data_IF_122198299930
#
_entry.id   IF_122198299930
#
_cell.length_a   1.000
_cell.length_b   1.000
_cell.length_c   1.000
_cell.angle_alpha   90.00
_cell.angle_beta   90.00
_cell.angle_gamma   90.00
#
_symmetry.space_group_name_H-M   'P 1'
#
loop_
_entity.id
_entity.type
_entity.pdbx_description
1 polymer ?
#
# COMPACT_ATOMS: atom_id res chain seq x y z
N UNK A 1 9.98 29.61 12.64
CA UNK A 1 8.91 29.61 14.23
C UNK A 1 8.49 28.12 13.79
N UNK A 2 9.25 27.34 15.14
CA UNK A 2 8.64 26.09 15.43
C UNK A 2 7.24 26.33 16.44
N UNK A 3 6.27 26.03 15.71
CA UNK A 3 5.00 26.13 16.70
C UNK A 3 5.24 24.70 17.30
N UNK A 4 4.73 25.04 18.82
CA UNK A 4 4.48 23.75 19.06
C UNK A 4 3.39 23.87 19.78
N UNK A 5 2.58 22.64 18.99
CA UNK A 5 0.67 22.44 19.59
C UNK A 5 0.68 22.01 20.84
N UNK A 6 0.10 21.68 21.53
CA UNK A 6 -0.59 21.02 22.36
C UNK A 6 -2.01 20.22 22.49
N UNK A 7 -2.16 18.61 22.11
CA UNK A 7 -2.99 17.81 22.34
C UNK A 7 -3.60 16.92 23.07
N UNK A 8 -4.44 17.13 23.63
CA UNK A 8 -5.36 15.82 24.56
C UNK A 8 -5.14 14.11 24.12
N UNK A 9 -5.05 13.96 22.74
CA UNK A 9 -5.12 12.64 22.14
C UNK A 9 -4.22 13.00 20.98
N UNK A 10 -3.42 11.65 20.11
CA UNK A 10 -2.71 11.17 19.06
C UNK A 10 -3.04 10.20 18.24
N UNK A 11 -3.69 10.31 17.14
CA UNK A 11 -4.25 8.89 16.51
C UNK A 11 -2.52 9.00 15.72
N UNK A 12 -1.56 7.57 15.61
CA UNK A 12 -0.44 7.34 15.25
C UNK A 12 -0.62 6.59 13.48
N UNK A 13 -1.11 6.88 12.94
CA UNK A 13 -1.42 6.55 11.48
C UNK A 13 -0.48 6.09 9.91
N UNK A 14 0.87 5.63 10.74
CA UNK A 14 2.06 6.31 10.02
C UNK A 14 2.51 4.66 9.36
N UNK A 15 1.79 3.68 9.26
CA UNK A 15 2.02 2.32 8.39
C UNK A 15 3.50 1.77 8.58
N UNK A 16 3.95 1.83 8.05
CA UNK A 16 5.32 0.95 8.26
C UNK A 16 6.34 1.46 9.09
N UNK A 17 6.29 3.04 9.64
CA UNK A 17 6.81 3.52 10.71
C UNK A 17 6.26 3.66 12.20
N UNK A 18 4.89 3.37 12.11
CA UNK A 18 4.58 3.05 13.18
C UNK A 18 5.09 2.17 14.34
N UNK A 19 5.52 1.58 13.92
CA UNK A 19 6.84 0.79 14.50
C UNK A 19 7.52 1.44 15.46
N UNK A 20 8.20 2.60 14.79
CA UNK A 20 9.12 3.19 15.34
C UNK A 20 8.71 3.65 16.95
N UNK A 21 7.32 4.50 16.56
CA UNK A 21 6.71 5.26 17.67
C UNK A 21 5.95 4.40 19.10
N UNK A 22 5.77 3.34 18.40
CA UNK A 22 5.92 1.74 19.10
C UNK A 22 6.54 1.51 20.02
N UNK A 23 7.87 1.54 19.60
CA UNK A 23 8.94 0.96 20.28
C UNK A 23 9.59 2.46 21.26
N UNK A 24 9.52 3.39 20.67
CA UNK A 24 9.43 4.71 22.01
C UNK A 24 8.84 4.72 23.12
N UNK A 25 7.83 4.33 23.16
CA UNK A 25 6.52 4.39 23.79
C UNK A 25 6.28 3.33 24.77
N UNK A 26 7.20 2.34 24.57
CA UNK A 26 7.49 1.20 24.96
C UNK A 26 6.40 -0.28 24.92
N UNK A 27 5.70 0.00 23.80
CA UNK A 27 4.47 -0.73 23.18
C UNK A 27 5.27 -2.47 22.20
N UNK A 28 4.43 -3.23 22.19
CA UNK A 28 4.89 -3.98 21.42
C UNK A 28 3.92 -3.98 19.90
N UNK A 29 4.22 -3.99 18.88
CA UNK A 29 4.05 -4.34 17.63
C UNK A 29 4.16 -4.93 16.52
N UNK A 30 4.00 -5.57 15.99
CA UNK A 30 4.59 -6.81 14.36
C UNK A 30 3.57 -6.04 13.50
N UNK A 31 4.67 -4.77 12.85
CA UNK A 31 4.32 -4.77 11.26
C UNK A 31 5.34 -4.84 10.98
N UNK A 32 5.36 -5.62 9.98
CA UNK A 32 6.53 -5.62 8.68
C UNK A 32 6.26 -5.28 7.60
N UNK A 33 7.21 -4.35 6.76
CA UNK A 33 7.12 -4.04 5.71
C UNK A 33 7.44 -4.90 4.59
N UNK A 34 6.67 -5.53 4.25
CA UNK A 34 6.37 -6.02 2.31
C UNK A 34 6.31 -5.19 1.15
N UNK A 35 7.38 -5.66 0.64
CA UNK A 35 7.75 -4.53 -0.43
C UNK A 35 6.95 -4.80 -1.78
N UNK A 36 5.80 -4.28 -2.73
CA UNK A 36 5.06 -4.62 -3.53
C UNK A 36 5.43 -3.72 -4.52
N UNK A 37 5.15 -3.89 -6.01
CA UNK A 37 5.55 -3.46 -7.30
C UNK A 37 4.61 -3.00 -8.28
N UNK A 38 4.24 -1.96 -8.99
CA UNK A 38 3.88 -1.96 -9.91
C UNK A 38 4.37 -1.15 -10.95
N UNK A 39 3.95 -1.31 -11.92
CA UNK A 39 3.89 -0.55 -13.30
C UNK A 39 3.16 0.46 -13.96
N UNK A 40 3.38 1.42 -14.25
CA UNK A 40 2.61 2.62 -14.94
C UNK A 40 2.54 2.75 -16.43
N UNK A 41 2.27 2.04 -17.35
CA UNK A 41 2.81 1.98 -18.87
C UNK A 41 1.81 3.06 -19.76
N UNK A 42 2.35 3.79 -20.00
CA UNK A 42 1.87 4.97 -20.80
C UNK A 42 0.80 4.71 -22.33
N UNK A 43 -0.57 4.78 -22.33
CA UNK A 43 -1.06 4.30 -23.68
C UNK A 43 -0.50 5.52 -24.81
N UNK A 44 0.16 5.62 -25.28
CA UNK A 44 0.66 6.95 -26.20
C UNK A 44 -0.08 6.82 -27.35
N UNK A 45 -0.08 5.40 -28.12
CA UNK A 45 -0.73 5.58 -29.38
C UNK A 45 -2.54 4.97 -29.52
N UNK A 46 -2.57 4.59 -30.24
CA UNK A 46 -4.39 4.54 -30.74
C UNK A 46 -4.08 2.86 -30.54
N UNK A 47 -3.48 2.34 -30.72
CA UNK A 47 -3.29 0.48 -30.82
C UNK A 47 -3.25 0.46 -29.27
N UNK A 48 -2.38 1.12 -28.67
CA UNK A 48 -2.55 0.38 -27.01
C UNK A 48 -3.81 0.82 -26.32
N UNK A 49 -4.30 1.79 -26.93
CA UNK A 49 -5.69 2.60 -25.91
C UNK A 49 -6.94 1.62 -26.59
N UNK A 50 -6.75 1.57 -27.51
CA UNK A 50 -7.82 0.47 -27.53
C UNK A 50 -7.97 -1.05 -27.45
N UNK A 51 -6.36 -1.40 -27.60
CA UNK A 51 -6.04 -3.16 -26.96
C UNK A 51 -6.28 -3.16 -25.37
N UNK A 52 -6.12 -2.35 -24.23
CA UNK A 52 -5.79 -1.96 -23.36
C UNK A 52 -7.36 -2.24 -22.66
N UNK A 53 -7.12 -3.37 -21.28
CA UNK A 53 -8.37 -3.37 -20.48
C UNK A 53 -9.32 -2.10 -20.06
N UNK A 54 -10.50 -2.41 -20.26
CA UNK A 54 -11.26 -1.23 -20.03
C UNK A 54 -11.93 -1.21 -18.36
N UNK A 55 -11.88 -2.45 -17.72
CA UNK A 55 -12.23 -2.48 -16.48
C UNK A 55 -10.98 -3.37 -15.79
N UNK A 56 -10.86 -3.40 -14.47
CA UNK A 56 -9.63 -3.59 -13.35
C UNK A 56 -9.82 -5.44 -13.91
N UNK A 57 -8.81 -5.61 -13.75
CA UNK A 57 -8.49 -7.09 -13.41
C UNK A 57 -7.22 -7.74 -12.97
N UNK A 58 -7.69 -8.82 -12.51
CA UNK A 58 -7.29 -9.71 -11.08
C UNK A 58 -7.08 -11.16 -11.69
N UNK A 59 -5.96 -11.30 -11.78
CA UNK A 59 -5.07 -12.99 -12.31
C UNK A 59 -4.73 -13.08 -10.73
N UNK A 60 -5.82 -14.05 -9.96
CA UNK A 60 -5.50 -14.66 -8.80
C UNK A 60 -4.42 -15.76 -8.64
N UNK A 61 -4.40 -16.69 -9.56
CA UNK A 61 -2.96 -17.62 -9.72
C UNK A 61 -1.62 -16.82 -9.50
N UNK A 62 -1.38 -15.82 -10.63
CA UNK A 62 0.03 -14.83 -10.39
C UNK A 62 -0.27 -13.63 -9.38
N UNK A 63 -1.37 -13.64 -8.51
CA UNK A 63 -1.53 -12.41 -7.84
C UNK A 63 -0.80 -10.93 -8.66
N UNK A 64 -1.40 -11.13 -10.01
CA UNK A 64 -1.36 -9.87 -10.31
C UNK A 64 -2.52 -8.82 -10.66
N UNK A 65 -2.76 -7.59 -10.70
CA UNK A 65 -3.88 -6.85 -10.92
C UNK A 65 -3.66 -5.92 -11.65
N UNK A 66 -4.53 -6.05 -12.67
CA UNK A 66 -4.13 -4.20 -13.48
C UNK A 66 -5.33 -3.47 -13.70
N UNK A 67 -5.50 -2.08 -13.59
CA UNK A 67 -6.38 -1.32 -13.85
C UNK A 67 -5.85 -0.37 -14.90
N UNK A 68 -6.68 0.38 -15.33
CA UNK A 68 -6.94 1.63 -16.26
C UNK A 68 -6.90 3.15 -15.26
N UNK A 69 -6.30 3.87 -15.88
CA UNK A 69 -6.48 5.20 -15.21
C UNK A 69 -6.33 6.15 -16.55
N UNK A 70 -7.29 6.26 -17.35
CA UNK A 70 -7.37 7.22 -18.39
C UNK A 70 -6.76 6.67 -19.11
N UNK A 71 -5.27 7.24 -20.25
CA UNK A 71 -4.55 7.12 -20.77
C UNK A 71 -3.36 6.06 -20.58
N UNK A 72 -3.51 5.39 -19.05
CA UNK A 72 -2.31 4.84 -18.44
C UNK A 72 -3.03 3.31 -17.58
N UNK A 73 -1.99 2.62 -18.20
CA UNK A 73 -2.18 1.11 -17.88
C UNK A 73 -1.32 0.63 -16.21
N UNK A 74 -1.98 0.55 -15.18
CA UNK A 74 -1.38 0.35 -13.79
C UNK A 74 -1.15 -1.27 -13.72
N UNK A 75 0.05 -1.84 -14.25
CA UNK A 75 -0.36 -3.04 -13.41
C UNK A 75 0.50 -3.37 -12.38
N UNK A 76 0.06 -4.22 -11.29
CA UNK A 76 0.62 -3.99 -9.45
C UNK A 76 0.73 -5.36 -9.35
N UNK A 77 1.77 -5.85 -8.98
CA UNK A 77 1.94 -7.67 -8.34
C UNK A 77 3.01 -7.33 -7.46
N UNK A 78 3.55 -9.08 -7.71
CA UNK A 78 4.86 -9.25 -6.68
C UNK A 78 4.96 -9.22 -5.21
N UNK A 79 5.37 -9.44 -4.04
CA UNK A 79 5.64 -9.71 -2.93
C UNK A 79 7.26 -10.15 -2.82
N UNK A 80 7.83 -8.85 -1.95
CA UNK A 80 9.25 -9.07 -1.43
C UNK A 80 9.29 -8.93 0.30
N UNK A 81 10.21 -9.63 1.08
CA UNK A 81 10.37 -9.21 2.04
C UNK A 81 12.17 -8.72 1.97
N UNK A 82 12.24 -7.16 2.17
CA UNK A 82 13.26 -6.99 1.91
C UNK A 82 13.01 -5.75 2.87
N UNK A 83 12.65 -6.02 4.15
CA UNK A 83 12.72 -5.08 5.48
C UNK A 83 12.21 -3.68 4.50
N UNK A 84 12.55 -2.26 4.65
CA UNK A 84 13.09 -0.69 4.53
C UNK A 84 13.20 -0.51 3.09
N UNK A 85 13.75 -2.02 2.52
CA UNK A 85 14.31 -1.46 1.10
C UNK A 85 13.71 -0.98 -0.21
N UNK A 86 13.43 0.06 -0.52
CA UNK A 86 12.83 0.14 -1.78
C UNK A 86 13.48 0.38 -3.17
N UNK A 87 14.38 -0.15 -3.21
CA UNK A 87 14.89 -0.28 -4.15
C UNK A 87 13.96 -0.99 -5.57
N UNK A 88 14.09 -0.60 -6.26
CA UNK A 88 13.43 -0.72 -7.68
C UNK A 88 14.14 -2.06 -8.37
N UNK A 89 13.76 -3.43 -8.28
CA UNK A 89 14.83 -4.63 -9.04
C UNK A 89 13.86 -4.65 -10.14
N UNK A 90 14.86 -4.89 -11.26
CA UNK A 90 14.11 -5.37 -12.90
C UNK A 90 13.77 -6.85 -12.65
N UNK A 91 14.25 -7.84 -12.06
CA UNK A 91 13.46 -9.25 -12.35
C UNK A 91 12.27 -8.80 -11.09
N UNK A 92 11.68 -8.07 -10.43
CA UNK A 92 10.17 -8.00 -10.27
C UNK A 92 9.38 -7.56 -10.73
N UNK A 93 10.44 -6.11 -12.06
CA UNK A 93 9.48 -5.40 -12.72
C UNK A 93 9.04 -6.09 -14.36
N UNK A 94 9.84 -6.86 -14.96
CA UNK A 94 9.85 -8.06 -15.88
C UNK A 94 8.88 -8.85 -15.90
N UNK A 95 8.18 -9.51 -14.54
CA UNK A 95 7.10 -10.46 -14.64
C UNK A 95 5.89 -9.85 -15.30
N UNK A 96 5.56 -8.20 -14.59
CA UNK A 96 4.66 -7.55 -14.64
C UNK A 96 4.31 -6.69 -16.14
N UNK A 97 5.61 -6.69 -16.89
CA UNK A 97 5.57 -6.46 -18.00
C UNK A 97 5.69 -7.35 -19.03
N UNK A 98 5.43 -8.85 -18.51
CA UNK A 98 5.79 -10.10 -19.49
C UNK A 98 4.17 -10.28 -19.39
N UNK A 99 3.45 -10.16 -18.35
CA UNK A 99 1.98 -10.25 -18.06
C UNK A 99 1.51 -9.68 -19.43
N UNK A 100 1.63 -8.60 -19.37
CA UNK A 100 0.88 -7.33 -20.31
C UNK A 100 1.21 -7.83 -21.72
N UNK A 101 2.53 -8.10 -21.90
CA UNK A 101 2.36 -8.65 -23.32
C UNK A 101 2.02 -10.39 -23.87
N UNK A 102 1.73 -10.89 -22.51
CA UNK A 102 0.72 -12.02 -22.58
C UNK A 102 -0.61 -11.45 -23.49
N UNK A 103 -1.37 -11.24 -22.19
CA UNK A 103 -2.58 -11.13 -22.66
C UNK A 103 -3.13 -9.78 -23.33
N UNK A 104 -1.97 -8.83 -23.89
CA UNK A 104 -2.42 -7.45 -24.36
C UNK A 104 -1.04 -7.29 -25.29
N UNK A 105 -0.97 -8.55 -26.30
CA UNK A 105 -0.03 -8.14 -27.06
C UNK A 105 -0.02 -7.21 -27.98
N UNK A 106 -1.01 -6.44 -28.04
CA UNK A 106 -0.82 -4.90 -28.71
C UNK A 106 -0.47 -3.86 -28.11
N UNK A 107 -0.68 -4.45 -27.07
CA UNK A 107 -0.07 -2.92 -25.63
C UNK A 107 1.29 -2.83 -25.62
N UNK A 108 1.52 -1.62 -26.05
CA UNK A 108 3.35 -1.16 -26.00
C UNK A 108 4.05 -0.99 -24.86
N UNK A 109 5.00 -1.60 -24.28
CA UNK A 109 5.12 -1.46 -22.84
C UNK A 109 6.55 -1.21 -22.94
N UNK A 110 6.81 -0.36 -24.11
CA UNK A 110 8.36 0.39 -23.84
C UNK A 110 7.91 1.79 -23.17
N UNK A 111 7.54 2.36 -23.10
CA UNK A 111 6.86 3.56 -22.13
C UNK A 111 6.43 3.54 -21.00
N UNK A 112 7.19 3.23 -19.91
CA UNK A 112 6.71 2.70 -18.71
C UNK A 112 7.23 3.20 -17.65
N UNK A 113 6.45 3.86 -16.03
CA UNK A 113 7.58 3.96 -14.61
C UNK A 113 7.17 2.98 -13.97
N UNK A 114 8.22 2.47 -13.24
CA UNK A 114 8.17 1.19 -12.49
C UNK A 114 7.98 2.20 -11.05
N UNK A 115 7.44 1.62 -9.52
CA UNK A 115 7.30 2.25 -8.50
C UNK A 115 7.43 0.72 -7.23
N UNK A 116 8.07 0.97 -6.45
CA UNK A 116 7.94 0.00 -5.00
C UNK A 116 7.49 1.00 -4.20
N UNK A 117 6.68 0.34 -3.14
CA UNK A 117 6.60 0.70 -1.95
C UNK A 117 5.95 -0.23 -0.49
N UNK A 118 5.81 0.09 0.11
CA UNK A 118 5.58 -0.93 1.46
C UNK A 118 4.46 -1.44 2.00
N UNK A 119 4.39 -2.29 2.32
CA UNK A 119 2.68 -2.36 2.68
C UNK A 119 3.23 -3.11 4.33
N UNK A 120 2.33 -2.32 5.28
CA UNK A 120 2.25 -3.00 6.39
C UNK A 120 1.76 -3.89 6.60
N UNK A 121 1.98 -5.34 6.62
CA UNK A 121 1.67 -6.08 7.28
C UNK A 121 2.18 -6.87 8.69
N UNK A 122 0.73 -7.17 9.31
CA UNK A 122 0.42 -7.91 10.05
C UNK A 122 0.60 -9.63 10.00
N UNK A 123 0.98 -10.03 10.54
CA UNK A 123 0.70 -11.57 10.91
C UNK A 123 -0.18 -12.32 10.36
N UNK A 124 -1.60 -11.93 10.81
CA UNK A 124 -2.70 -12.44 10.82
C UNK A 124 -3.66 -11.67 9.83
N UNK A 125 -2.72 -10.08 9.37
CA UNK A 125 -3.45 -9.69 7.91
C UNK A 125 -4.47 -8.74 8.37
N UNK A 126 -4.66 -8.57 9.62
CA UNK A 126 -5.95 -7.56 10.22
C UNK A 126 -5.05 -6.52 11.02
N UNK A 127 -5.99 -5.08 10.55
CA UNK A 127 -5.34 -4.03 11.05
C UNK A 127 -5.24 -4.18 12.52
N UNK A 128 -4.32 -3.39 13.26
CA UNK A 128 -3.76 -2.99 14.48
C UNK A 128 -4.73 -1.77 15.01
N UNK A 129 -5.73 -1.45 15.98
CA UNK A 129 -6.42 -0.44 15.99
C UNK A 129 -6.63 -0.40 18.13
N UNK A 130 -5.82 -0.22 18.52
CA UNK A 130 -5.71 -0.09 20.09
C UNK A 130 -4.72 1.50 20.72
N UNK A 131 -5.05 1.59 22.35
CA UNK A 131 -4.75 2.45 22.54
C UNK A 131 -3.07 1.88 23.04
N UNK A 132 -1.81 2.99 22.99
CA UNK A 132 -1.04 2.44 23.79
C UNK A 132 -0.90 2.39 25.39
N UNK A 133 0.25 2.35 25.58
CA UNK A 133 0.27 1.70 27.44
C UNK A 133 0.43 3.76 27.75
N UNK A 134 0.72 4.73 26.57
CA UNK A 134 1.19 6.11 27.09
C UNK A 134 -0.50 6.49 26.71
N UNK A 135 -1.02 7.42 28.03
CA UNK A 135 -2.25 7.65 28.07
C UNK A 135 -1.90 8.58 26.74
N UNK A 136 -3.41 8.69 26.32
CA UNK A 136 -4.02 9.54 24.94
C UNK A 136 -3.27 8.80 23.72
N UNK A 137 -2.74 8.12 23.37
CA UNK A 137 -2.09 8.12 22.31
C UNK A 137 -2.34 6.31 22.09
N UNK A 138 -3.04 6.48 20.57
CA UNK A 138 -3.95 5.35 19.34
C UNK A 138 -2.82 5.23 18.40
N UNK A 139 -3.13 4.14 18.26
CA UNK A 139 -2.89 3.32 16.78
C UNK A 139 -3.90 3.09 15.96
N UNK A 140 -3.64 3.10 14.57
CA UNK A 140 -4.13 2.68 13.88
C UNK A 140 -3.52 2.44 11.92
N UNK A 141 -3.13 1.11 12.19
CA UNK A 141 -2.04 0.34 11.50
C UNK A 141 -1.99 -0.94 11.24
N UNK A 142 -1.48 -1.25 10.33
CA UNK A 142 -1.20 -2.74 9.84
C UNK A 142 -2.11 -3.44 8.91
N UNK A 143 -2.63 -2.38 8.16
CA UNK A 143 -3.79 -2.81 6.91
C UNK A 143 -3.08 -3.73 5.61
N UNK A 144 -2.04 -4.04 5.37
CA UNK A 144 -0.99 -4.32 4.59
C UNK A 144 -1.92 -3.72 3.15
N UNK A 145 -2.32 -4.66 2.02
CA UNK A 145 -2.70 -4.63 1.26
C UNK A 145 -4.04 -4.22 1.14
N UNK A 146 -4.88 -3.79 2.00
CA UNK A 146 -6.01 -3.75 2.30
C UNK A 146 -6.60 -2.03 2.49
N UNK A 147 -5.50 -1.05 3.45
CA UNK A 147 -5.36 0.19 3.83
C UNK A 147 -6.29 0.65 3.19
N UNK A 148 -6.81 0.95 1.90
CA UNK A 148 -7.55 1.85 1.03
C UNK A 148 -8.79 1.32 1.32
N UNK A 149 -9.34 0.51 1.09
CA UNK A 149 -10.70 -0.60 1.76
C UNK A 149 -11.01 -0.12 2.95
N UNK A 150 -10.34 -0.62 3.84
CA UNK A 150 -10.69 -0.54 5.35
C UNK A 150 -10.22 0.66 5.93
N UNK A 151 -9.41 1.80 5.50
CA UNK A 151 -9.49 2.76 5.95
C UNK A 151 -10.47 3.70 6.51
N UNK A 152 -11.82 3.92 6.38
CA UNK A 152 -12.98 4.59 6.59
C UNK A 152 -13.74 3.45 7.81
N UNK A 153 -13.73 2.39 7.49
CA UNK A 153 -14.05 1.31 8.89
C UNK A 153 -13.50 1.50 10.16
N UNK A 154 -11.84 1.42 9.97
CA UNK A 154 -11.12 1.58 11.41
C UNK A 154 -10.74 2.76 11.77
N UNK A 155 -10.63 4.10 10.65
CA UNK A 155 -11.20 5.22 10.79
C UNK A 155 -12.19 5.37 12.16
N UNK A 156 -13.29 5.10 11.68
CA UNK A 156 -14.79 5.13 12.62
C UNK A 156 -13.89 4.00 13.79
N UNK A 157 -14.14 3.11 13.99
CA UNK A 157 -13.45 2.21 15.04
C UNK A 157 -12.06 2.63 15.76
N UNK A 158 -11.53 3.71 15.61
CA UNK A 158 -10.65 4.60 16.18
C UNK A 158 -11.26 5.82 16.56
N UNK A 159 -12.02 6.23 16.27
CA UNK A 159 -12.94 7.71 16.53
C UNK A 159 -13.65 7.40 18.02
N UNK A 160 -14.54 5.87 17.62
CA UNK A 160 -14.73 5.68 18.82
C UNK A 160 -14.10 4.65 20.64
N UNK A 161 -13.24 4.32 20.27
CA UNK A 161 -12.07 4.11 21.45
C UNK A 161 -11.59 5.25 21.70
N UNK A 162 -11.61 6.56 20.68
CA UNK A 162 -10.49 7.78 21.01
C UNK A 162 -11.47 8.34 22.36
N UNK A 163 -12.69 8.44 21.77
CA UNK A 163 -14.37 9.34 22.56
C UNK A 163 -14.32 8.30 23.86
N UNK A 164 -14.33 6.99 23.62
CA UNK A 164 -14.34 6.56 25.39
C UNK A 164 -13.55 6.38 26.33
N UNK A 165 -12.12 6.89 25.78
CA UNK A 165 -11.36 6.96 26.77
C UNK A 165 -11.48 8.53 27.53
N UNK A 166 -12.29 8.35 28.53
CA UNK A 166 -12.27 9.61 29.46
C UNK A 166 -11.59 9.43 31.10
#
# INVERSE_FOLDING_TARGET
MCIRDSFDKVAVCAGVETQKFADVLGDSMRVYPVKGYSVTIYLDDMISQQAAPQVSLLDDPVKIVSSRLGNRLRVAGTAELAGKNKDIRQDRIRPLLNWVREYFPSVSTENYTPWAGLRPMTPDMMPLIFESKAKGIFYNTGHGHLGWTLGAATGEILAEKMENDQ
#
